data_IF_990624371110
#
_entry.id   IF_990624371110
#
_cell.length_a   1.000
_cell.length_b   1.000
_cell.length_c   1.000
_cell.angle_alpha   90.00
_cell.angle_beta   90.00
_cell.angle_gamma   90.00
#
_symmetry.space_group_name_H-M   'P 1'
#
loop_
_entity.id
_entity.type
_entity.pdbx_description
1 polymer ?
#
# COMPACT_ATOMS: atom_id res chain seq x y z
N UNK A 1 -15.48 11.59 -4.27
CA UNK A 1 -15.32 10.28 -4.09
C UNK A 1 -14.43 10.11 -2.94
N UNK A 2 -13.01 10.52 -3.27
CA UNK A 2 -12.00 10.04 -2.77
C UNK A 2 -11.58 11.16 -1.49
N UNK A 3 -12.35 12.26 -1.48
CA UNK A 3 -11.81 13.18 -0.46
C UNK A 3 -12.70 12.59 0.82
N UNK A 4 -14.30 12.27 0.35
CA UNK A 4 -15.38 11.94 1.45
C UNK A 4 -14.63 10.66 2.33
N UNK A 5 -13.92 9.65 0.87
CA UNK A 5 -13.46 8.81 1.78
C UNK A 5 -12.30 8.76 2.78
N UNK A 6 -11.49 9.71 2.69
CA UNK A 6 -10.13 10.42 3.19
C UNK A 6 -10.96 10.95 4.66
N UNK A 7 -11.98 11.47 4.69
CA UNK A 7 -12.70 12.41 5.65
C UNK A 7 -12.84 11.63 6.85
N UNK A 8 -13.69 10.41 6.00
CA UNK A 8 -14.33 9.24 7.11
C UNK A 8 -13.23 8.36 7.76
N UNK A 9 -12.14 7.89 6.86
CA UNK A 9 -11.23 7.58 7.66
C UNK A 9 -10.56 8.16 8.45
N UNK A 10 -9.88 9.32 8.10
CA UNK A 10 -8.91 10.24 8.98
C UNK A 10 -9.59 10.26 10.69
N UNK A 11 -10.99 10.36 10.64
CA UNK A 11 -11.66 10.41 11.63
C UNK A 11 -11.87 9.03 12.43
N UNK A 12 -11.63 7.85 12.00
CA UNK A 12 -11.64 6.16 12.77
C UNK A 12 -10.24 6.41 13.02
N UNK A 13 -8.90 7.33 12.73
CA UNK A 13 -7.49 6.77 13.12
C UNK A 13 -7.45 6.58 14.72
N UNK A 14 -6.94 5.70 14.97
CA UNK A 14 -6.45 5.92 16.97
C UNK A 14 -4.97 6.85 16.66
N UNK A 15 -4.69 7.08 17.80
CA UNK A 15 -3.92 8.53 17.97
C UNK A 15 -2.58 7.84 17.30
N UNK A 16 -1.74 6.68 17.75
CA UNK A 16 -0.65 6.43 17.00
C UNK A 16 -0.69 6.23 14.96
N UNK A 17 -2.21 5.99 14.65
CA UNK A 17 -2.11 6.05 13.18
C UNK A 17 -1.92 7.65 12.76
N UNK A 18 -2.90 8.11 13.71
CA UNK A 18 -3.29 9.76 13.53
C UNK A 18 -1.64 10.33 12.95
N UNK A 19 -1.27 9.66 14.19
CA UNK A 19 0.09 10.70 14.54
C UNK A 19 1.21 9.92 13.31
N UNK A 20 0.96 8.96 12.59
CA UNK A 20 2.03 8.10 11.42
C UNK A 20 1.64 9.12 9.92
N UNK A 21 -0.20 9.63 9.88
CA UNK A 21 -0.45 9.90 8.86
C UNK A 21 0.18 11.54 8.78
N UNK A 22 -0.37 11.85 9.96
CA UNK A 22 -0.01 13.68 9.93
C UNK A 22 1.85 13.42 9.59
N UNK A 23 3.01 12.95 10.36
CA UNK A 23 4.30 12.65 9.73
C UNK A 23 4.42 12.56 8.75
N UNK A 24 3.74 11.62 8.03
CA UNK A 24 4.07 11.22 6.42
C UNK A 24 3.48 12.19 5.25
N UNK A 25 2.11 12.67 5.83
CA UNK A 25 1.30 14.07 5.30
C UNK A 25 2.43 15.23 5.06
N UNK A 26 2.71 16.04 6.03
CA UNK A 26 3.55 16.48 6.39
C UNK A 26 4.93 16.77 5.56
N UNK A 27 5.41 15.31 5.64
CA UNK A 27 7.05 14.82 4.49
C UNK A 27 6.23 15.41 3.31
N UNK A 28 5.16 15.00 2.97
CA UNK A 28 4.72 15.49 1.54
C UNK A 28 4.58 16.60 1.16
N UNK A 29 3.93 17.08 1.90
CA UNK A 29 3.62 18.67 1.36
C UNK A 29 4.05 19.78 1.88
N UNK A 30 4.88 19.81 2.96
CA UNK A 30 6.31 20.27 3.60
C UNK A 30 7.61 20.94 2.93
N UNK A 31 8.00 19.61 2.77
CA UNK A 31 8.85 19.04 2.04
C UNK A 31 10.10 19.65 2.36
N UNK A 32 10.46 20.31 3.30
CA UNK A 32 11.64 20.51 3.62
C UNK A 32 13.15 19.91 3.40
N UNK A 33 14.15 20.60 3.45
CA UNK A 33 15.49 20.21 2.85
C UNK A 33 15.60 18.72 3.02
N UNK A 34 15.68 18.74 4.77
CA UNK A 34 16.33 17.80 5.35
C UNK A 34 15.00 16.43 6.26
N UNK A 35 13.72 16.86 5.45
CA UNK A 35 12.72 15.91 6.12
C UNK A 35 13.15 14.84 4.89
N UNK A 36 13.13 13.33 5.84
CA UNK A 36 13.16 12.25 5.45
C UNK A 36 12.32 11.40 4.31
N UNK A 37 11.91 11.25 3.52
CA UNK A 37 11.75 10.77 1.94
C UNK A 37 11.44 9.44 1.77
N UNK A 38 12.11 8.63 2.64
CA UNK A 38 11.64 7.08 3.10
C UNK A 38 11.32 6.95 4.45
N UNK A 39 10.04 5.88 4.49
CA UNK A 39 9.75 5.62 5.94
C UNK A 39 8.86 4.28 5.54
N UNK A 40 9.36 3.61 6.94
CA UNK A 40 8.97 2.02 6.92
C UNK A 40 7.77 2.55 8.74
N UNK A 41 6.98 1.42 8.21
CA UNK A 41 5.58 1.57 8.75
C UNK A 41 5.37 0.00 9.26
N UNK A 42 6.30 -0.48 11.02
CA UNK A 42 5.57 -1.18 11.59
C UNK A 42 4.72 -1.79 12.22
N UNK A 43 4.40 -2.52 12.81
CA UNK A 43 3.36 -2.97 14.03
C UNK A 43 3.15 -4.48 13.38
N UNK A 44 2.27 -4.99 14.81
CA UNK A 44 2.01 -6.87 14.93
C UNK A 44 1.12 -6.80 13.59
N UNK A 45 0.52 -7.83 13.62
CA UNK A 45 -0.11 -8.53 12.84
C UNK A 45 -2.02 -7.67 13.81
N UNK A 46 -2.93 -7.00 12.69
CA UNK A 46 -4.35 -6.68 13.72
C UNK A 46 -4.19 -5.28 13.81
N UNK A 47 -2.82 -3.96 13.88
CA UNK A 47 -2.87 -2.66 13.85
C UNK A 47 -3.20 -2.06 13.12
N UNK A 48 -3.89 -2.79 11.70
CA UNK A 48 -4.39 -1.59 10.78
C UNK A 48 -3.84 -0.88 9.54
N UNK A 49 -2.09 -1.25 9.61
CA UNK A 49 -1.21 -0.89 8.31
C UNK A 49 -1.92 -0.20 7.18
N UNK A 50 -2.59 -1.65 7.06
CA UNK A 50 -3.46 -1.36 5.69
C UNK A 50 -4.55 -0.12 5.67
N UNK A 51 -5.12 -0.07 6.56
CA UNK A 51 -6.03 1.82 6.96
C UNK A 51 -5.46 2.64 6.60
N UNK A 52 -4.09 2.71 7.67
CA UNK A 52 -3.18 3.58 7.52
C UNK A 52 -3.01 4.05 5.74
N UNK A 53 -2.43 2.72 5.20
CA UNK A 53 -1.81 3.42 3.95
C UNK A 53 -3.19 3.58 3.28
N UNK A 54 -4.16 3.24 3.42
CA UNK A 54 -5.63 3.84 2.69
C UNK A 54 -5.97 4.81 2.96
N UNK A 55 -6.05 5.61 4.10
CA UNK A 55 -6.04 6.72 4.64
C UNK A 55 -5.01 7.86 3.70
N UNK A 56 -3.94 7.52 3.83
CA UNK A 56 -2.99 8.31 2.65
C UNK A 56 -3.50 8.43 1.24
N UNK A 57 -3.46 7.31 0.64
CA UNK A 57 -3.92 7.07 -0.32
C UNK A 57 -5.19 7.90 -0.97
N UNK A 58 -6.16 7.60 -0.01
CA UNK A 58 -7.49 8.38 -0.27
C UNK A 58 -7.52 10.12 -0.07
N UNK A 59 -6.24 10.44 0.94
CA UNK A 59 -6.03 11.79 1.27
C UNK A 59 -5.22 12.44 0.42
N UNK A 60 -4.21 11.76 -0.67
CA UNK A 60 -3.56 12.43 -1.36
C UNK A 60 -3.99 12.34 -2.18
N UNK A 61 -4.99 11.47 -3.19
CA UNK A 61 -5.89 11.69 -4.44
C UNK A 61 -6.99 12.74 -3.98
N UNK A 62 -7.57 12.88 -2.81
CA UNK A 62 -8.93 13.15 -2.71
C UNK A 62 -8.16 14.99 -3.34
N UNK A 63 -6.85 15.60 -2.54
CA UNK A 63 -6.37 16.83 -2.90
C UNK A 63 -6.23 16.71 -4.17
N UNK A 64 -5.90 15.79 -5.01
CA UNK A 64 -5.79 15.77 -6.75
C UNK A 64 -4.48 15.50 -7.19
N UNK A 65 -3.58 14.63 -5.87
CA UNK A 65 -2.09 14.44 -6.24
C UNK A 65 -2.38 12.89 -6.80
N UNK A 66 -1.07 12.87 -7.83
CA UNK A 66 -0.75 11.51 -7.95
C UNK A 66 0.12 10.31 -6.76
N UNK A 67 -0.45 8.95 -6.80
CA UNK A 67 -0.11 8.11 -5.85
C UNK A 67 0.38 6.85 -6.62
N UNK A 68 1.26 6.17 -6.03
CA UNK A 68 1.16 4.78 -6.96
C UNK A 68 1.45 3.80 -5.72
N UNK A 69 0.00 2.90 -5.46
CA UNK A 69 0.06 2.07 -4.36
C UNK A 69 0.71 0.72 -5.19
N UNK A 70 1.78 0.27 -4.32
CA UNK A 70 2.41 -0.70 -4.95
C UNK A 70 2.79 -1.54 -3.60
N UNK A 71 2.38 -3.17 -4.16
CA UNK A 71 2.19 -4.00 -2.98
C UNK A 71 3.73 -5.84 -3.17
N UNK A 72 3.75 -6.37 -2.95
CA UNK A 72 5.09 -7.22 -3.31
C UNK A 72 3.76 -8.88 -4.09
N UNK A 73 2.71 -9.33 -3.43
CA UNK A 73 1.26 -9.79 -3.63
C UNK A 73 0.24 -9.44 -4.40
N UNK A 74 -0.95 -10.10 -5.30
CA UNK A 74 -1.57 -9.92 -5.67
C UNK A 74 -2.74 -9.56 -4.67
N UNK A 75 -3.00 -10.19 -3.69
CA UNK A 75 -4.05 -10.20 -2.71
C UNK A 75 -3.78 -9.03 -2.16
N UNK A 76 -2.57 -8.49 -1.43
CA UNK A 76 -2.05 -7.12 -0.22
C UNK A 76 -2.37 -5.71 -2.04
N UNK A 77 -2.32 -6.24 -2.93
CA UNK A 77 -2.65 -4.97 -3.92
C UNK A 77 -3.99 -4.63 -3.95
N UNK A 78 -4.91 -5.84 -4.06
CA UNK A 78 -6.43 -5.58 -4.07
C UNK A 78 -6.60 -4.45 -2.90
N UNK A 79 -6.38 -4.95 -1.67
CA UNK A 79 -6.61 -4.13 -0.40
C UNK A 79 -6.27 -2.45 -0.40
N UNK A 80 -5.20 -2.45 -1.52
CA UNK A 80 -4.92 -0.76 -1.74
C UNK A 80 -5.86 -0.33 -2.90
N UNK A 81 -6.29 1.15 -3.13
CA UNK A 81 -6.70 1.91 -3.79
C UNK A 81 -6.46 1.99 -5.14
N UNK A 82 -6.42 0.92 -6.38
CA UNK A 82 -6.07 0.90 -7.68
C UNK A 82 -4.13 0.26 -7.24
N UNK A 83 -3.93 -0.43 -6.70
CA UNK A 83 -3.12 -1.10 -6.09
C UNK A 83 -2.69 -2.11 -7.19
N UNK A 84 -1.05 -2.62 -7.48
CA UNK A 84 -1.08 -2.82 -8.37
C UNK A 84 0.44 -4.04 -7.72
N UNK A 85 0.65 -4.76 -7.93
CA UNK A 85 2.21 -6.08 -7.74
C UNK A 85 3.47 -4.65 -8.15
N UNK A 86 4.18 -4.94 -7.42
CA UNK A 86 5.55 -4.23 -7.82
C UNK A 86 6.24 -4.73 -8.68
N UNK A 87 5.96 -6.26 -9.24
CA UNK A 87 6.37 -6.85 -10.66
C UNK A 87 5.55 -6.32 -11.51
N UNK A 88 4.44 -5.45 -11.68
CA UNK A 88 3.53 -5.54 -12.76
C UNK A 88 3.90 -3.44 -13.25
N UNK A 89 3.93 -2.95 -11.77
CA UNK A 89 4.46 -1.32 -11.83
C UNK A 89 5.93 -1.11 -12.56
N UNK A 90 6.65 -1.95 -12.14
CA UNK A 90 7.86 -1.31 -11.93
C UNK A 90 8.93 -2.48 -13.02
N UNK A 91 8.11 -3.37 -13.67
CA UNK A 91 8.25 -4.18 -14.44
C UNK A 91 9.77 -5.07 -13.84
N UNK A 92 9.84 -5.78 -12.72
CA UNK A 92 10.86 -6.11 -12.21
C UNK A 92 10.78 -7.56 -12.99
N UNK A 93 11.99 -8.27 -13.40
CA UNK A 93 11.82 -9.62 -14.44
C UNK A 93 11.74 -10.48 -13.54
N UNK A 94 11.06 -11.49 -13.67
CA UNK A 94 11.30 -12.78 -13.48
C UNK A 94 12.38 -13.40 -13.80
N UNK A 95 13.19 -14.16 -13.10
CA UNK A 95 14.48 -15.05 -13.55
C UNK A 95 13.65 -16.29 -13.76
N UNK A 96 13.44 -16.55 -14.86
CA UNK A 96 13.25 -17.92 -14.70
C UNK A 96 13.92 -19.26 -15.77
N UNK A 97 14.50 -19.98 -15.36
CA UNK A 97 14.93 -20.96 -16.13
C UNK A 97 14.37 -22.28 -16.11
N UNK A 98 15.40 -23.39 -16.87
CA UNK A 98 14.75 -24.48 -17.20
C UNK A 98 13.80 -25.66 -15.92
N UNK A 99 14.72 -25.00 -14.46
CA UNK A 99 14.28 -25.98 -13.44
C UNK A 99 13.29 -25.19 -12.70
N UNK A 100 13.02 -23.68 -13.15
CA UNK A 100 11.81 -22.90 -12.60
C UNK A 100 10.53 -24.05 -12.93
N UNK A 101 9.83 -24.53 -11.54
CA UNK A 101 8.60 -24.76 -11.46
C UNK A 101 7.94 -24.31 -9.99
N UNK A 102 6.23 -24.41 -10.65
CA UNK A 102 5.47 -23.69 -9.45
C UNK A 102 5.43 -25.27 -8.79
N UNK A 103 4.84 -24.49 -7.67
CA UNK A 103 4.88 -25.66 -6.08
C UNK A 103 3.74 -25.86 -6.19
N UNK A 104 2.52 -25.33 -6.87
CA UNK A 104 1.33 -25.71 -7.15
C UNK A 104 0.94 -27.03 -7.86
N UNK A 105 0.44 -28.30 -6.80
CA UNK A 105 -0.22 -29.52 -7.57
C UNK A 105 -1.49 -29.18 -8.51
N UNK A 106 -1.28 -30.13 -9.64
CA UNK A 106 -2.53 -30.04 -10.45
C UNK A 106 -3.72 -30.47 -8.95
N UNK A 107 -5.03 -30.54 -9.77
CA UNK A 107 -6.11 -31.09 -9.08
C UNK A 107 -6.04 -31.18 -7.43
N UNK A 108 -5.78 -29.62 -7.22
CA UNK A 108 -5.75 -29.57 -5.54
C UNK A 108 -6.83 -28.07 -5.58
N UNK A 109 -7.20 -28.03 -4.17
CA UNK A 109 -7.93 -26.91 -3.99
C UNK A 109 -7.60 -25.44 -4.16
N UNK A 110 -6.40 -25.40 -4.25
CA UNK A 110 -5.60 -24.50 -4.28
C UNK A 110 -5.13 -24.04 -5.97
N UNK A 111 -5.04 -24.97 -6.55
CA UNK A 111 -5.18 -24.81 -8.67
C UNK A 111 -6.27 -24.80 -9.03
N UNK A 112 -7.39 -24.79 -8.25
CA UNK A 112 -9.33 -24.55 -8.95
C UNK A 112 -9.18 -23.50 -8.35
N UNK A 113 -8.62 -22.71 -7.66
CA UNK A 113 -9.26 -21.28 -7.35
C UNK A 113 -8.72 -20.31 -8.15
#
# INVERSE_FOLDING_TARGET
EEQAKANSYTMQLNSEQRNVVEILLSAVYNNAADTPKCYFLDGPAGTGKTFVYSTLLHTIRGRGDDVIPVASTGIAATLLIRGRTAHSVFKIPIDLNATSTCNLKPNTKEADM
#
